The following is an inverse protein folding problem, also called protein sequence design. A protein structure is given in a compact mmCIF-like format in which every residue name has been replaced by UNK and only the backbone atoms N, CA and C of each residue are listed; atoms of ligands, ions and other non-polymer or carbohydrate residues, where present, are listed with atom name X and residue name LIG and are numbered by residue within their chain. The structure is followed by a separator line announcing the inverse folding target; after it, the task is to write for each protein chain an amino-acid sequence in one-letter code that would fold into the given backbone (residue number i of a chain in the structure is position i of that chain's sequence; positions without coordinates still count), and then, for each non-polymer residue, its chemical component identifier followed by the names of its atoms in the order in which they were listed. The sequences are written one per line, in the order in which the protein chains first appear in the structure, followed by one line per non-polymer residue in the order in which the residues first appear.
data_IF_943623135335
#
_entry.id   IF_943623135335
#
_cell.length_a   1.000
_cell.length_b   1.000
_cell.length_c   1.000
_cell.angle_alpha   90.00
_cell.angle_beta   90.00
_cell.angle_gamma   90.00
#
_symmetry.space_group_name_H-M   'P 1'
#
loop_
_entity.id
_entity.type
_entity.pdbx_description
1 polymer ?
#
# COMPACT_ATOMS: atom_id res chain seq x y z
N UNK A 1 14.05 -4.38 30.74
CA UNK A 1 14.06 -3.42 29.38
C UNK A 1 15.11 -4.19 28.50
N UNK A 2 16.02 -4.14 28.23
CA UNK A 2 16.97 -4.37 26.97
C UNK A 2 16.53 -5.83 26.42
N UNK A 3 15.74 -6.68 26.87
CA UNK A 3 15.77 -7.81 26.46
C UNK A 3 13.86 -7.83 25.46
N UNK A 4 13.39 -6.47 25.83
CA UNK A 4 12.58 -6.63 25.16
C UNK A 4 12.81 -6.12 23.74
N UNK A 5 13.87 -5.23 23.21
CA UNK A 5 14.18 -4.57 22.69
C UNK A 5 15.40 -5.79 21.57
N UNK A 6 15.96 -6.58 22.31
CA UNK A 6 16.45 -7.73 21.64
C UNK A 6 15.42 -8.80 20.87
N UNK A 7 13.95 -8.50 21.59
CA UNK A 7 13.47 -9.77 20.58
C UNK A 7 12.26 -8.95 19.43
N UNK A 8 12.65 -7.55 19.80
CA UNK A 8 12.18 -6.87 18.46
C UNK A 8 13.27 -7.43 17.46
N UNK A 9 14.48 -6.68 17.76
CA UNK A 9 15.60 -7.18 16.78
C UNK A 9 15.83 -8.40 16.25
N UNK A 10 15.77 -9.38 17.12
CA UNK A 10 15.47 -10.88 16.17
C UNK A 10 14.31 -11.58 15.22
N UNK A 11 12.94 -10.88 16.10
CA UNK A 11 11.76 -10.93 15.46
C UNK A 11 12.00 -10.17 13.46
N UNK A 12 12.49 -9.17 13.60
CA UNK A 12 12.86 -8.38 12.54
C UNK A 12 13.77 -8.61 11.66
N UNK A 13 14.75 -9.01 12.41
CA UNK A 13 16.22 -8.63 11.21
C UNK A 13 15.87 -10.59 11.20
N UNK A 14 16.11 -11.69 11.98
CA UNK A 14 16.68 -12.77 11.84
C UNK A 14 14.94 -13.62 11.87
N UNK A 15 14.14 -13.12 12.05
CA UNK A 15 12.68 -13.67 11.15
C UNK A 15 12.17 -13.17 10.03
N UNK A 16 10.97 -11.82 10.27
CA UNK A 16 10.49 -10.99 9.43
C UNK A 16 11.71 -10.38 8.06
N UNK A 17 12.57 -10.40 8.16
CA UNK A 17 13.80 -9.52 7.07
C UNK A 17 14.67 -10.60 6.63
N UNK A 18 14.88 -11.70 7.30
CA UNK A 18 15.62 -12.91 7.19
C UNK A 18 15.97 -12.72 5.26
N UNK A 19 14.95 -13.22 4.68
CA UNK A 19 14.93 -13.13 2.98
C UNK A 19 15.71 -11.82 2.68
N UNK A 20 16.09 -10.25 3.53
CA UNK A 20 16.73 -9.51 2.92
C UNK A 20 18.06 -9.48 2.51
N UNK A 21 18.62 -10.44 3.51
CA UNK A 21 19.89 -10.20 2.98
C UNK A 21 20.31 -11.26 2.27
N UNK A 22 19.79 -12.64 1.49
CA UNK A 22 20.00 -12.76 -0.02
C UNK A 22 19.78 -11.61 -0.98
N UNK A 23 18.55 -10.83 -0.82
CA UNK A 23 18.34 -9.65 -1.73
C UNK A 23 19.28 -9.05 -2.34
N UNK A 24 20.21 -8.71 -0.58
CA UNK A 24 21.25 -7.80 -0.45
C UNK A 24 22.54 -7.56 -1.26
N UNK A 25 22.41 -9.47 -1.66
CA UNK A 25 23.98 -9.12 -2.33
C UNK A 25 23.66 -9.46 -4.13
N UNK A 26 22.63 -9.69 -4.37
CA UNK A 26 22.14 -9.55 -5.79
C UNK A 26 22.94 -8.40 -6.38
N UNK A 27 23.40 -8.88 -7.36
CA UNK A 27 23.60 -7.63 -8.28
C UNK A 27 22.89 -7.02 -9.59
N UNK A 28 21.52 -8.17 -9.70
CA UNK A 28 20.29 -7.07 -10.93
C UNK A 28 19.24 -6.32 -9.85
N UNK A 29 19.48 -4.93 -10.12
CA UNK A 29 18.53 -3.84 -9.54
C UNK A 29 17.18 -4.02 -9.66
N UNK A 30 16.72 -5.15 -10.61
CA UNK A 30 15.09 -5.38 -10.93
C UNK A 30 15.13 -6.61 -9.31
N UNK A 31 16.10 -7.76 -9.31
CA UNK A 31 15.51 -8.90 -8.80
C UNK A 31 15.58 -8.51 -7.29
N UNK A 32 16.72 -7.56 -6.56
CA UNK A 32 16.89 -7.08 -5.62
C UNK A 32 15.64 -6.04 -4.77
N UNK A 33 14.96 -5.32 -6.46
CA UNK A 33 13.73 -5.26 -5.45
C UNK A 33 12.62 -5.70 -5.55
N UNK A 34 12.81 -7.34 -6.33
CA UNK A 34 11.16 -7.58 -6.87
C UNK A 34 10.40 -7.63 -5.46
N UNK A 35 10.32 -7.51 -4.18
CA UNK A 35 9.56 -6.83 -3.10
C UNK A 35 8.47 -5.96 -3.30
N UNK A 36 9.53 -4.90 -3.29
CA UNK A 36 9.24 -3.48 -3.56
C UNK A 36 8.20 -3.65 -5.08
N UNK A 37 8.47 -4.19 -5.93
CA UNK A 37 7.63 -4.67 -7.36
C UNK A 37 6.22 -4.84 -6.95
N UNK A 38 6.48 -5.86 -6.29
CA UNK A 38 5.27 -7.30 -5.91
C UNK A 38 4.12 -6.21 -4.87
N UNK A 39 4.92 -5.22 -4.09
CA UNK A 39 4.00 -4.29 -3.05
C UNK A 39 3.15 -2.92 -4.11
N UNK A 40 3.87 -2.64 -4.85
CA UNK A 40 3.64 -1.62 -5.91
C UNK A 40 3.00 -1.94 -6.32
N UNK A 41 3.17 -3.26 -7.82
CA UNK A 41 1.94 -4.10 -8.28
C UNK A 41 0.46 -3.98 -7.00
N UNK A 42 0.43 -4.70 -6.10
CA UNK A 42 -0.86 -4.95 -5.22
C UNK A 42 -1.39 -3.22 -5.27
N UNK A 43 -0.92 -2.57 -4.89
CA UNK A 43 -1.11 -1.46 -4.46
C UNK A 43 -1.65 -0.36 -5.82
N UNK A 44 -1.44 -0.64 -6.57
CA UNK A 44 -1.98 -0.15 -7.99
C UNK A 44 -2.93 -0.80 -8.47
N UNK A 45 -3.24 -2.45 -8.18
CA UNK A 45 -4.29 -3.03 -8.60
C UNK A 45 -5.64 -2.65 -7.36
N UNK A 46 -5.16 -2.37 -6.07
CA UNK A 46 -5.63 -2.00 -5.07
C UNK A 46 -6.78 -0.48 -5.36
N UNK A 47 -5.40 0.64 -5.62
CA UNK A 47 -6.18 1.82 -6.41
C UNK A 47 -6.85 1.47 -7.46
N UNK A 48 -7.00 0.95 -8.10
CA UNK A 48 -7.45 1.12 -9.29
C UNK A 48 -8.61 -0.14 -9.12
N UNK A 49 -9.07 -0.65 -8.70
CA UNK A 49 -10.55 -1.18 -7.61
C UNK A 49 -11.35 -0.33 -7.51
N UNK A 50 -10.81 0.68 -6.42
CA UNK A 50 -11.16 1.30 -5.46
C UNK A 50 -11.52 2.94 -6.62
N UNK A 51 -11.28 2.87 -7.48
CA UNK A 51 -11.41 4.21 -8.22
C UNK A 51 -12.22 3.44 -9.03
N UNK A 52 -12.44 2.38 -9.47
CA UNK A 52 -13.56 1.93 -10.73
C UNK A 52 -15.35 1.43 -9.48
N UNK A 53 -14.90 1.54 -8.12
CA UNK A 53 -16.14 1.23 -7.54
C UNK A 53 -16.51 2.87 -6.45
N UNK A 54 -15.93 4.06 -6.66
CA UNK A 54 -16.34 5.27 -6.94
C UNK A 54 -16.83 5.83 -8.13
N UNK A 55 -16.16 5.37 -9.18
CA UNK A 55 -16.91 5.89 -10.65
C UNK A 55 -18.62 4.84 -10.37
N UNK A 56 -19.07 3.56 -10.04
CA UNK A 56 -19.67 2.61 -9.79
C UNK A 56 -20.97 3.45 -9.44
N UNK A 57 -20.28 4.31 -7.88
CA UNK A 57 -21.50 4.88 -7.04
C UNK A 57 -21.75 6.24 -7.99
N UNK A 58 -21.12 6.83 -8.43
CA UNK A 58 -21.40 8.21 -8.96
C UNK A 58 -22.11 8.16 -10.54
N UNK A 59 -22.03 6.93 -11.22
CA UNK A 59 -22.77 6.24 -12.18
C UNK A 59 -23.95 5.84 -11.53
N UNK A 60 -24.23 5.57 -10.41
CA UNK A 60 -25.80 4.71 -9.93
C UNK A 60 -26.57 6.43 -9.79
N UNK A 61 -26.75 7.36 -9.95
CA UNK A 61 -27.23 8.56 -9.84
C UNK A 61 -27.49 8.51 -8.30
N UNK A 62 -27.78 7.92 -7.71
CA UNK A 62 -28.19 8.26 -6.05
C UNK A 62 -27.63 9.16 -5.16
N UNK A 63 -26.96 9.76 -5.55
CA UNK A 63 -26.35 10.87 -4.91
C UNK A 63 -27.07 11.89 -5.13
N UNK A 64 -27.53 12.75 -4.10
CA UNK A 64 -28.30 14.16 -3.65
C UNK A 64 -26.95 14.99 -4.33
N UNK A 65 -27.15 15.36 -5.46
CA UNK A 65 -26.10 16.40 -5.59
C UNK A 65 -26.51 18.34 -5.56
N UNK A 66 -27.50 18.05 -4.95
CA UNK A 66 -28.25 19.41 -4.66
C UNK A 66 -27.36 20.28 -3.95
N UNK A 67 -27.13 21.52 -4.59
CA UNK A 67 -26.37 22.38 -4.41
C UNK A 67 -26.66 23.39 -3.28
N UNK A 68 -26.03 22.95 -1.58
CA UNK A 68 -26.79 23.61 -0.75
C UNK A 68 -26.39 25.69 -0.96
N UNK A 69 -25.53 25.80 -1.74
CA UNK A 69 -25.41 27.40 -1.23
C UNK A 69 -26.89 28.39 -1.66
N UNK A 70 -26.61 29.21 -0.60
CA UNK A 70 -27.52 30.40 -0.80
C UNK A 70 -26.99 30.91 -2.00
N UNK A 71 -28.15 31.19 -3.23
CA UNK A 71 -28.33 32.44 -3.72
C UNK A 71 -27.32 33.95 -3.51
N UNK A 72 -26.30 33.84 -4.06
CA UNK A 72 -25.65 35.84 -3.63
C UNK A 72 -26.45 36.38 -4.28
N UNK A 73 -27.69 37.09 -3.65
CA UNK A 73 -28.35 38.03 -4.03
C UNK A 73 -29.12 38.32 -5.41
#
# INVERSE_FOLDING_TARGET
MSKFFYGIEDLFVNGLFAPYDFFRFMQNWWASNSVNWIFFVIGMIAMVYWMNQLKIFNDNGEEDKSISSHSYL
#
